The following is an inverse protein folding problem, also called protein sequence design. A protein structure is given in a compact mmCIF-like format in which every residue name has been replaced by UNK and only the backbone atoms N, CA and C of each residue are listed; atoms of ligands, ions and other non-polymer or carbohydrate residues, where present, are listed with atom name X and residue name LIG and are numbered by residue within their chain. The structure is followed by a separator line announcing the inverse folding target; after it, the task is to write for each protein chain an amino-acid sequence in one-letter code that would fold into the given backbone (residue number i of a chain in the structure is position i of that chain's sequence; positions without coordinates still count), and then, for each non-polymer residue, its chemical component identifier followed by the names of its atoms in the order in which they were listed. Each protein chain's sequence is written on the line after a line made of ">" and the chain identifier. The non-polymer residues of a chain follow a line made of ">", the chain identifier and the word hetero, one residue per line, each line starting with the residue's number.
data_IF_443345533620
#
_entry.id   IF_443345533620
#
_cell.length_a   1.000
_cell.length_b   1.000
_cell.length_c   1.000
_cell.angle_alpha   90.00
_cell.angle_beta   90.00
_cell.angle_gamma   90.00
#
_symmetry.space_group_name_H-M   'P 1'
#
loop_
_entity.id
_entity.type
_entity.pdbx_description
1 polymer ?
#
# COMPACT_ATOMS: atom_id res chain seq x y z
N UNK A 1 1.38 -57.11 -8.91
CA UNK A 1 0.72 -56.59 -9.33
C UNK A 1 -0.05 -55.54 -8.25
N UNK A 2 -0.36 -54.25 -7.76
CA UNK A 2 -0.71 -53.92 -6.87
C UNK A 2 -1.33 -52.76 -7.27
N UNK A 3 -2.87 -52.51 -7.56
CA UNK A 3 -3.64 -51.72 -7.80
C UNK A 3 -4.03 -50.91 -6.96
N UNK A 4 -3.50 -49.49 -6.91
CA UNK A 4 -4.25 -48.95 -5.87
C UNK A 4 -5.31 -47.70 -6.43
N UNK A 5 -6.70 -47.81 -6.14
CA UNK A 5 -7.73 -47.50 -6.43
C UNK A 5 -7.75 -45.79 -5.47
N UNK A 6 -7.83 -44.97 -6.76
CA UNK A 6 -8.13 -43.45 -5.85
C UNK A 6 -9.93 -43.17 -5.87
N UNK A 7 -10.19 -42.84 -4.62
CA UNK A 7 -11.48 -42.31 -4.48
C UNK A 7 -11.25 -40.98 -4.75
N UNK A 8 -11.98 -40.01 -5.51
CA UNK A 8 -12.06 -39.06 -5.27
C UNK A 8 -12.78 -38.59 -4.13
N UNK A 9 -12.49 -37.66 -3.34
CA UNK A 9 -13.49 -36.77 -2.13
C UNK A 9 -13.72 -35.53 -2.67
N UNK A 10 -15.00 -35.03 -2.97
CA UNK A 10 -15.36 -33.55 -3.24
C UNK A 10 -15.45 -32.98 -1.66
N UNK A 11 -14.77 -31.99 -1.50
CA UNK A 11 -14.78 -30.88 -0.72
C UNK A 11 -15.53 -29.71 -1.07
N UNK A 12 -16.54 -29.04 -0.82
CA UNK A 12 -17.20 -28.15 -1.56
C UNK A 12 -16.83 -26.75 -0.77
N UNK A 13 -14.93 -26.30 -1.06
CA UNK A 13 -14.67 -25.09 -1.47
C UNK A 13 -14.00 -24.75 -2.85
N UNK A 14 -14.44 -23.62 -3.48
CA UNK A 14 -14.34 -23.27 -4.93
C UNK A 14 -13.25 -23.02 -4.92
N UNK A 15 -12.45 -23.81 -4.82
CA UNK A 15 -10.65 -23.56 -6.10
C UNK A 15 -10.94 -24.60 -7.27
N UNK A 16 -10.73 -23.48 -8.64
CA UNK A 16 -10.89 -24.48 -9.53
C UNK A 16 -9.29 -24.76 -9.77
N UNK A 17 -8.96 -25.78 -9.46
CA UNK A 17 -7.60 -26.33 -9.71
C UNK A 17 -7.81 -27.07 -11.17
N UNK A 18 -7.30 -26.02 -12.27
CA UNK A 18 -7.29 -26.65 -13.57
C UNK A 18 -5.97 -27.45 -13.68
N UNK A 19 -6.18 -28.79 -13.68
CA UNK A 19 -4.91 -29.52 -13.95
C UNK A 19 -4.90 -29.99 -15.31
N UNK A 20 -3.05 -29.58 -15.51
CA UNK A 20 -2.73 -29.59 -16.88
C UNK A 20 -3.34 -30.74 -17.68
N UNK A 21 -4.01 -31.29 -18.39
CA UNK A 21 -4.07 -32.27 -19.28
C UNK A 21 -2.93 -32.42 -20.04
N UNK A 22 -2.28 -34.07 -19.32
CA UNK A 22 -0.99 -34.37 -20.42
C UNK A 22 -2.13 -35.60 -21.15
N UNK A 23 -1.53 -35.67 -22.29
CA UNK A 23 -1.80 -35.94 -23.61
C UNK A 23 -1.02 -36.86 -23.77
N UNK A 24 -1.04 -38.38 -23.02
CA UNK A 24 -0.23 -39.31 -23.44
C UNK A 24 -0.47 -39.80 -24.65
N UNK A 25 -0.11 -40.14 -25.70
CA UNK A 25 -0.68 -40.92 -27.00
C UNK A 25 -0.17 -42.11 -26.32
N UNK A 26 -1.76 -42.84 -25.87
CA UNK A 26 -1.68 -44.24 -25.82
C UNK A 26 -2.36 -45.15 -26.66
N UNK A 27 -2.12 -46.33 -27.79
CA UNK A 27 -2.85 -46.99 -28.58
C UNK A 27 -3.70 -47.52 -27.86
N UNK A 28 -5.06 -47.39 -27.65
CA UNK A 28 -6.00 -47.72 -26.44
C UNK A 28 -6.38 -49.43 -26.37
N UNK A 29 -6.21 -49.60 -25.44
CA UNK A 29 -6.89 -50.72 -25.40
C UNK A 29 -8.66 -50.56 -25.32
N UNK A 30 -9.54 -51.12 -25.96
CA UNK A 30 -10.98 -50.84 -25.77
C UNK A 30 -11.40 -51.34 -24.45
N UNK A 31 -11.88 -50.53 -23.10
CA UNK A 31 -12.17 -51.29 -22.15
C UNK A 31 -13.38 -50.10 -21.45
N UNK A 32 -14.22 -50.16 -21.66
CA UNK A 32 -15.36 -49.51 -20.92
C UNK A 32 -15.07 -49.35 -19.83
N UNK A 33 -14.22 -49.95 -18.71
CA UNK A 33 -14.48 -49.61 -17.65
C UNK A 33 -13.26 -48.13 -16.64
N UNK A 34 -12.91 -47.57 -17.85
CA UNK A 34 -12.34 -46.30 -17.51
C UNK A 34 -11.00 -46.85 -16.61
N UNK A 35 -10.33 -47.39 -16.79
CA UNK A 35 -9.20 -47.84 -16.08
C UNK A 35 -7.98 -46.76 -16.60
N UNK A 36 -7.26 -46.54 -15.41
CA UNK A 36 -6.15 -45.34 -15.81
C UNK A 36 -4.91 -46.21 -16.01
N UNK A 37 -4.27 -46.56 -16.85
CA UNK A 37 -2.90 -47.29 -16.98
C UNK A 37 -1.71 -46.43 -16.80
N UNK A 38 -0.96 -46.08 -15.64
CA UNK A 38 0.64 -45.56 -15.72
C UNK A 38 1.26 -46.33 -16.20
N UNK A 39 2.17 -46.16 -17.11
CA UNK A 39 3.37 -46.71 -17.69
C UNK A 39 4.83 -45.65 -16.92
N UNK A 40 5.00 -46.55 -16.20
CA UNK A 40 6.36 -45.91 -15.00
C UNK A 40 7.52 -45.96 -16.09
N UNK A 41 7.80 -46.98 -17.18
CA UNK A 41 8.99 -46.72 -18.26
C UNK A 41 9.23 -45.73 -18.69
N UNK A 42 8.16 -44.40 -18.76
CA UNK A 42 8.48 -43.30 -19.63
C UNK A 42 8.54 -42.18 -18.99
N UNK A 43 9.76 -41.75 -18.32
CA UNK A 43 9.63 -40.45 -17.02
C UNK A 43 9.96 -39.38 -18.01
N UNK A 44 9.86 -38.15 -17.86
CA UNK A 44 9.85 -37.19 -18.71
C UNK A 44 10.75 -35.96 -17.55
N UNK A 45 11.98 -35.49 -17.75
CA UNK A 45 12.37 -34.35 -16.66
C UNK A 45 11.49 -33.46 -16.56
N UNK A 46 11.18 -33.33 -15.38
CA UNK A 46 9.72 -32.11 -14.99
C UNK A 46 10.60 -30.74 -14.85
N UNK A 47 10.50 -30.08 -15.08
CA UNK A 47 10.93 -28.38 -14.75
C UNK A 47 10.57 -28.87 -12.75
N UNK A 48 12.06 -28.13 -11.97
CA UNK A 48 12.07 -27.88 -10.65
C UNK A 48 11.03 -27.08 -10.09
N UNK A 49 10.67 -26.31 -10.81
CA UNK A 49 9.44 -25.32 -10.56
C UNK A 49 7.68 -26.22 -11.36
N UNK A 50 7.04 -26.79 -10.10
CA UNK A 50 5.90 -26.86 -10.92
C UNK A 50 4.73 -26.33 -10.08
N UNK A 51 5.00 -25.68 -9.38
CA UNK A 51 3.63 -24.63 -9.01
C UNK A 51 3.74 -23.51 -8.99
N UNK A 52 2.83 -23.12 -9.41
CA UNK A 52 2.51 -21.13 -9.18
C UNK A 52 1.16 -20.77 -8.62
N UNK A 53 0.84 -19.54 -8.12
CA UNK A 53 -0.06 -19.42 -8.04
C UNK A 53 -0.45 -18.17 -8.47
N UNK A 54 -1.33 -17.73 -8.83
CA UNK A 54 -2.02 -16.51 -9.51
C UNK A 54 -2.31 -15.53 -8.84
N UNK A 55 -1.70 -14.57 -8.85
CA UNK A 55 -1.76 -13.20 -7.81
C UNK A 55 -2.39 -12.08 -9.05
N UNK A 56 -3.36 -11.58 -7.79
CA UNK A 56 -4.02 -10.50 -8.73
C UNK A 56 -4.36 -9.52 -7.11
N UNK A 57 -4.12 -8.21 -7.35
CA UNK A 57 -4.63 -6.94 -7.02
C UNK A 57 -5.65 -6.76 -6.75
N UNK A 58 -6.72 -7.76 -5.57
CA UNK A 58 -7.80 -7.58 -4.99
C UNK A 58 -8.07 -6.62 -3.95
N UNK A 59 -8.73 -5.68 -3.67
CA UNK A 59 -8.82 -4.98 -2.47
C UNK A 59 -7.96 -4.63 -1.53
N UNK A 60 -6.71 -4.38 -2.29
CA UNK A 60 -4.84 -3.84 -1.87
C UNK A 60 -4.50 -4.78 -1.49
N UNK A 61 -4.85 -6.19 -1.42
CA UNK A 61 -3.62 -7.38 -0.80
C UNK A 61 -2.22 -7.22 -1.23
N UNK A 62 -1.60 -6.54 -2.13
CA UNK A 62 -0.73 -6.55 -2.33
C UNK A 62 0.18 -6.03 -1.39
N UNK A 63 -0.67 -4.11 -1.42
CA UNK A 63 0.21 -3.39 -0.66
C UNK A 63 -0.17 -2.83 0.68
N UNK A 64 -1.39 -3.05 1.20
CA UNK A 64 -1.81 -2.98 2.16
C UNK A 64 -2.03 -4.79 3.13
N UNK A 65 -1.79 -5.55 2.64
CA UNK A 65 -1.66 -6.93 3.49
C UNK A 65 -0.61 -7.76 3.02
N UNK A 66 0.24 -8.25 1.99
CA UNK A 66 0.78 -9.03 1.82
C UNK A 66 2.46 -8.33 2.28
N UNK A 67 2.07 -6.74 2.10
CA UNK A 67 3.54 -5.85 2.14
C UNK A 67 3.08 -5.03 3.31
N UNK A 68 3.76 -5.58 4.53
CA UNK A 68 3.49 -4.76 5.65
C UNK A 68 3.69 -3.28 5.88
N UNK A 69 3.90 -2.65 4.69
CA UNK A 69 3.40 -0.97 4.81
C UNK A 69 2.56 -0.43 5.41
N UNK A 70 2.58 0.70 5.85
CA UNK A 70 1.14 1.27 6.64
C UNK A 70 0.50 2.14 6.31
N UNK A 71 1.54 2.96 5.58
CA UNK A 71 1.40 4.01 5.01
C UNK A 71 0.76 4.10 3.46
N UNK A 72 -0.52 4.27 3.26
CA UNK A 72 -0.90 4.18 2.38
C UNK A 72 -0.56 5.53 1.22
N UNK A 73 -0.26 5.54 -0.02
CA UNK A 73 -0.13 6.60 -1.05
C UNK A 73 1.48 7.27 -0.46
N UNK A 74 2.51 6.12 -0.56
CA UNK A 74 3.16 6.60 1.00
C UNK A 74 4.54 7.44 -0.39
N UNK A 75 4.31 7.66 -1.48
CA UNK A 75 5.03 8.45 -2.51
C UNK A 75 4.57 9.50 -3.46
N UNK A 76 3.38 9.38 -2.80
CA UNK A 76 1.72 10.46 -3.95
C UNK A 76 1.96 10.00 -5.56
N UNK A 77 2.62 8.51 -5.78
CA UNK A 77 2.25 7.68 -6.88
C UNK A 77 0.77 7.13 -7.54
N UNK A 78 0.18 7.06 -6.43
CA UNK A 78 -1.10 6.14 -6.39
C UNK A 78 -1.69 6.59 -7.56
N UNK A 79 -2.14 8.06 -7.58
CA UNK A 79 -3.04 8.64 -8.52
C UNK A 79 -2.55 8.72 -9.75
N UNK A 80 -1.07 8.17 -10.11
CA UNK A 80 -0.63 8.16 -11.72
C UNK A 80 -1.49 7.53 -12.44
N UNK A 81 -1.81 7.83 -13.54
CA UNK A 81 -2.74 6.80 -14.66
C UNK A 81 -1.66 5.74 -14.86
N UNK A 82 -2.16 4.45 -14.83
CA UNK A 82 -1.84 3.37 -15.16
C UNK A 82 -1.77 3.23 -16.95
N UNK A 83 -0.77 3.05 -17.39
CA UNK A 83 -1.02 3.10 -19.04
C UNK A 83 -1.98 2.88 -19.50
N UNK A 84 -1.95 3.58 -20.54
CA UNK A 84 -3.57 3.69 -21.52
C UNK A 84 -4.59 4.10 -20.69
N UNK A 85 -4.37 5.47 -19.73
CA UNK A 85 -5.36 6.14 -19.12
C UNK A 85 -4.80 7.35 -19.05
N UNK A 86 -5.84 8.18 -18.70
CA UNK A 86 -5.31 9.98 -18.88
C UNK A 86 -6.15 10.47 -17.79
N UNK A 87 -5.80 11.38 -16.94
CA UNK A 87 -6.31 12.04 -16.05
C UNK A 87 -6.88 13.17 -16.55
N UNK A 88 -8.38 13.65 -16.93
CA UNK A 88 -8.62 14.89 -17.51
C UNK A 88 -9.66 15.83 -16.26
N UNK A 89 -8.93 16.65 -15.64
CA UNK A 89 -10.31 17.29 -14.82
C UNK A 89 -9.94 16.52 -13.67
N UNK A 90 -9.17 15.94 -12.94
CA UNK A 90 -9.16 15.08 -11.74
C UNK A 90 -10.23 13.75 -12.20
N UNK A 91 -10.17 13.64 -13.67
CA UNK A 91 -10.90 12.50 -13.99
C UNK A 91 -9.94 11.25 -14.15
N UNK A 92 -10.02 10.05 -14.09
CA UNK A 92 -9.16 9.12 -15.38
C UNK A 92 -10.67 8.38 -15.90
N UNK A 93 -10.13 8.35 -17.28
CA UNK A 93 -11.01 7.77 -18.30
C UNK A 93 -9.87 6.66 -18.83
N UNK A 94 -11.17 5.29 -18.84
CA UNK A 94 -10.05 4.12 -19.41
C UNK A 94 -10.95 4.75 -21.06
N UNK A 95 -9.61 4.29 -21.77
CA UNK A 95 -9.83 3.62 -23.63
C UNK A 95 -11.05 3.00 -23.22
N UNK A 96 -11.61 2.99 -24.16
CA UNK A 96 -12.54 1.56 -24.42
C UNK A 96 -12.04 0.52 -24.99
N UNK A 97 -12.18 -0.68 -24.11
CA UNK A 97 -11.79 -1.93 -25.07
C UNK A 97 -12.51 -1.99 -25.53
N UNK A 98 -12.45 -3.06 -26.96
CA UNK A 98 -13.60 -3.55 -28.04
C UNK A 98 -14.58 -4.53 -26.93
N UNK A 99 -14.42 -5.31 -25.36
CA UNK A 99 -15.03 -5.67 -24.55
C UNK A 99 -15.82 -4.95 -23.58
N UNK A 100 -14.90 -4.02 -23.54
CA UNK A 100 -15.79 -2.78 -22.26
C UNK A 100 -16.45 -1.60 -23.44
N UNK A 101 -17.77 -1.55 -23.43
CA UNK A 101 -18.25 -0.80 -24.37
C UNK A 101 -18.75 0.77 -23.62
N UNK A 102 -18.50 0.74 -22.57
CA UNK A 102 -18.88 1.77 -21.13
C UNK A 102 -17.66 2.64 -20.88
N UNK A 103 -17.87 4.00 -21.10
CA UNK A 103 -16.81 5.29 -20.73
C UNK A 103 -17.07 4.92 -19.17
N UNK A 104 -15.88 4.39 -18.49
CA UNK A 104 -16.06 4.63 -16.98
C UNK A 104 -15.04 5.64 -16.74
N UNK A 105 -15.51 6.64 -15.82
CA UNK A 105 -14.90 7.69 -15.15
C UNK A 105 -14.76 7.73 -13.35
N UNK A 106 -13.41 7.59 -13.33
CA UNK A 106 -13.29 7.59 -12.32
C UNK A 106 -12.47 8.91 -11.25
N UNK A 107 -13.19 9.23 -10.17
CA UNK A 107 -12.18 10.38 -10.05
C UNK A 107 -10.74 10.20 -8.88
N UNK A 108 -9.78 10.81 -9.46
CA UNK A 108 -8.19 11.02 -8.93
C UNK A 108 -8.02 11.46 -8.02
N UNK A 109 -7.81 10.80 -7.01
CA UNK A 109 -7.32 11.93 -5.48
C UNK A 109 -5.80 11.48 -5.62
N UNK A 110 -5.04 12.68 -5.97
CA UNK A 110 -3.91 12.74 -5.95
C UNK A 110 -3.04 12.63 -3.92
N UNK A 111 -3.51 12.69 -2.98
CA UNK A 111 -3.19 12.85 -1.75
C UNK A 111 -4.04 11.94 -0.96
N UNK A 112 -4.99 10.30 -1.88
CA UNK A 112 -5.72 9.17 -1.28
C UNK A 112 -4.99 8.52 -0.09
N UNK A 113 -5.87 8.70 1.31
CA UNK A 113 -5.07 8.39 2.52
C UNK A 113 -4.56 9.32 3.20
N UNK A 114 -4.54 10.29 2.63
CA UNK A 114 -3.94 11.81 3.62
C UNK A 114 -5.10 12.76 3.67
N UNK A 115 -5.03 13.52 4.57
CA UNK A 115 -6.30 14.38 5.06
C UNK A 115 -5.46 15.47 5.82
N UNK A 116 -5.88 17.14 6.34
CA UNK A 116 -5.51 17.65 7.24
C UNK A 116 -6.58 17.23 8.73
N UNK A 117 -6.11 17.84 9.55
CA UNK A 117 -7.19 17.99 11.15
C UNK A 117 -7.25 18.84 11.54
N UNK A 118 -8.09 19.48 12.31
CA UNK A 118 -9.13 18.92 12.13
C UNK A 118 -9.97 19.37 11.18
N UNK A 119 -11.12 18.57 10.37
CA UNK A 119 -11.80 19.08 9.29
C UNK A 119 -12.56 20.70 8.93
N UNK A 120 -13.41 20.53 10.29
CA UNK A 120 -13.49 22.02 10.42
C UNK A 120 -12.91 23.37 9.74
N UNK A 121 -11.43 23.59 10.40
CA UNK A 121 -11.28 24.38 9.89
C UNK A 121 -9.20 24.14 10.23
N UNK A 122 -8.31 23.90 9.65
CA UNK A 122 -6.99 24.39 9.78
C UNK A 122 -6.24 24.86 9.42
N UNK A 123 -5.06 25.37 9.48
CA UNK A 123 -4.16 26.19 9.24
C UNK A 123 -3.61 25.49 8.14
N UNK A 124 -2.85 24.38 8.18
CA UNK A 124 -2.40 23.35 7.31
C UNK A 124 -2.62 23.28 6.02
N UNK A 125 -2.46 22.97 4.48
CA UNK A 125 -2.93 22.73 3.30
C UNK A 125 -2.25 21.96 2.81
N UNK A 126 -2.33 20.63 2.57
CA UNK A 126 -1.57 19.69 1.39
C UNK A 126 -1.92 19.53 -0.13
N UNK A 127 -1.16 19.66 -0.98
CA UNK A 127 -1.31 19.33 -2.29
C UNK A 127 0.46 18.44 -2.86
N UNK A 128 -0.41 17.72 -3.96
CA UNK A 128 0.80 17.28 -4.52
C UNK A 128 1.02 17.98 -5.84
N UNK A 129 2.36 18.02 -5.40
CA UNK A 129 3.75 18.61 -6.35
C UNK A 129 4.44 18.24 -7.45
N UNK A 130 4.82 18.29 -8.29
CA UNK A 130 5.76 17.81 -8.86
C UNK A 130 7.14 18.47 -9.38
N UNK A 131 6.80 19.65 -8.34
CA UNK A 131 8.29 20.70 -8.25
C UNK A 131 9.56 19.95 -7.21
N UNK A 132 10.99 20.15 -8.19
CA UNK A 132 11.65 19.24 -7.04
C UNK A 132 11.43 17.95 -7.22
N UNK A 133 11.05 17.08 -8.24
CA UNK A 133 10.82 15.48 -7.66
C UNK A 133 12.03 14.88 -7.17
N UNK A 134 12.20 13.81 -6.39
CA UNK A 134 12.86 13.49 -5.35
C UNK A 134 13.66 12.53 -6.61
N UNK A 135 13.42 11.79 -7.69
CA UNK A 135 14.13 10.88 -8.98
C UNK A 135 12.92 11.35 -9.90
N UNK A 136 13.66 10.61 -11.02
CA UNK A 136 13.05 10.68 -12.23
C UNK A 136 11.48 9.88 -12.69
N UNK A 137 11.46 8.54 -11.47
CA UNK A 137 10.71 7.56 -11.39
C UNK A 137 9.58 8.26 -10.38
N UNK A 138 10.35 9.11 -9.69
CA UNK A 138 9.29 9.38 -8.29
C UNK A 138 9.04 11.07 -8.20
N UNK A 139 7.87 11.28 -9.14
CA UNK A 139 7.69 13.02 -10.04
C UNK A 139 7.31 13.25 -8.84
N UNK A 140 6.40 13.22 -8.09
CA UNK A 140 5.70 13.54 -7.16
C UNK A 140 5.90 13.83 -5.56
N UNK A 141 5.65 14.65 -4.56
CA UNK A 141 5.71 14.77 -3.03
C UNK A 141 4.29 16.01 -3.08
N UNK A 142 3.89 15.75 -1.74
CA UNK A 142 3.05 16.29 -0.90
C UNK A 142 3.87 17.88 -0.23
N UNK A 143 3.72 18.49 -0.73
CA UNK A 143 4.15 20.04 -1.07
C UNK A 143 2.81 20.60 0.32
N UNK A 144 3.11 20.68 1.57
CA UNK A 144 2.64 21.26 2.95
C UNK A 144 2.62 22.52 2.51
N UNK A 145 1.85 23.71 3.04
CA UNK A 145 1.77 24.80 3.75
C UNK A 145 1.16 25.61 4.50
N UNK A 146 1.76 25.76 5.63
CA UNK A 146 0.83 26.26 6.86
C UNK A 146 1.06 27.85 6.79
N UNK A 147 0.12 28.21 7.10
CA UNK A 147 -0.46 29.69 7.00
C UNK A 147 -0.44 30.67 8.07
N UNK A 148 -0.86 29.71 9.34
CA UNK A 148 -1.31 30.43 10.53
C UNK A 148 0.12 30.07 11.61
N UNK A 149 0.11 30.48 12.80
CA UNK A 149 1.13 30.06 13.90
C UNK A 149 -0.25 28.55 14.32
N UNK A 150 0.64 27.76 14.77
CA UNK A 150 0.39 26.50 14.86
C UNK A 150 0.36 26.67 16.84
N UNK A 151 0.71 27.66 17.42
CA UNK A 151 0.12 27.93 18.64
C UNK A 151 -0.91 28.03 18.96
N UNK A 152 -2.11 28.80 17.73
CA UNK A 152 -3.73 29.18 17.84
C UNK A 152 -4.37 27.63 17.43
N UNK A 153 -3.61 26.70 17.41
CA UNK A 153 -4.05 25.89 16.66
C UNK A 153 -3.33 24.28 16.82
N UNK A 154 -3.47 23.93 17.75
CA UNK A 154 -2.30 22.73 18.19
C UNK A 154 -3.22 21.35 18.37
N UNK A 155 -3.81 21.28 17.59
CA UNK A 155 -4.88 20.36 16.81
C UNK A 155 -4.63 20.19 15.71
N UNK A 156 -3.80 21.29 14.60
CA UNK A 156 -3.90 20.86 13.71
C UNK A 156 -2.65 19.93 13.23
N UNK A 157 -3.11 18.61 12.47
CA UNK A 157 -2.37 17.65 12.28
C UNK A 157 -2.82 17.22 10.42
N UNK A 158 -1.27 16.54 9.68
CA UNK A 158 -1.97 16.05 8.77
C UNK A 158 -1.69 14.33 9.11
N UNK A 159 -2.68 13.83 8.44
CA UNK A 159 -3.36 12.45 9.15
C UNK A 159 -2.99 11.58 8.36
N UNK A 160 -2.42 10.34 8.01
CA UNK A 160 -2.24 9.37 7.22
C UNK A 160 -2.98 8.38 7.93
N UNK A 161 -4.59 7.51 7.18
CA UNK A 161 -5.08 6.29 7.44
C UNK A 161 -4.77 5.13 7.04
N UNK A 162 -3.84 4.77 6.74
CA UNK A 162 -3.45 3.33 5.86
C UNK A 162 -4.37 3.27 5.11
N UNK A 163 -4.59 2.08 5.12
CA UNK A 163 -5.83 1.24 3.72
C UNK A 163 -7.38 1.35 4.62
N UNK A 164 -6.88 0.37 6.05
CA UNK A 164 -8.28 0.82 6.17
C UNK A 164 -8.27 1.01 8.40
N UNK A 165 -7.39 1.78 8.47
CA UNK A 165 -6.81 2.14 9.64
C UNK A 165 -5.56 1.02 9.95
N UNK A 166 -5.36 2.04 11.25
CA UNK A 166 -3.93 0.94 11.91
C UNK A 166 -3.81 0.32 12.99
N UNK A 167 -3.83 -1.10 12.75
CA UNK A 167 -3.85 -1.54 14.05
C UNK A 167 -2.89 -1.64 14.74
N UNK A 168 -2.77 -1.09 16.05
CA UNK A 168 -1.53 -0.82 16.53
C UNK A 168 -1.57 -1.19 18.06
N UNK A 169 -0.36 -2.36 18.13
CA UNK A 169 0.23 -2.80 19.66
C UNK A 169 1.08 -2.37 20.24
N UNK A 170 0.57 -2.21 21.89
CA UNK A 170 2.04 -1.77 22.50
C UNK A 170 3.21 -2.70 22.60
N UNK A 171 2.67 -3.74 22.55
CA UNK A 171 4.08 -5.19 22.25
C UNK A 171 4.65 -5.14 20.76
N UNK A 172 4.63 -4.28 19.73
CA UNK A 172 4.79 -3.96 18.80
C UNK A 172 5.68 -2.19 18.52
N UNK A 173 6.47 -1.87 18.50
CA UNK A 173 7.40 -0.67 17.56
C UNK A 173 7.16 -0.63 16.30
N UNK A 174 6.92 0.43 15.74
CA UNK A 174 7.32 0.65 14.10
C UNK A 174 8.37 1.89 13.76
N UNK A 175 8.65 1.03 12.81
CA UNK A 175 10.06 1.51 12.50
C UNK A 175 9.43 2.30 11.28
N UNK A 176 9.72 4.02 11.60
CA UNK A 176 9.09 5.28 10.32
C UNK A 176 10.66 5.55 9.50
N UNK A 177 10.53 5.60 8.06
CA UNK A 177 11.29 6.19 7.38
C UNK A 177 10.34 7.77 6.84
N UNK A 178 10.39 8.60 6.47
CA UNK A 178 10.35 10.01 5.61
C UNK A 178 11.39 10.69 5.00
N UNK A 179 10.82 10.94 3.87
CA UNK A 179 12.17 12.20 3.39
C UNK A 179 11.43 13.32 3.52
N UNK A 180 12.24 14.70 3.60
CA UNK A 180 11.73 16.17 4.14
C UNK A 180 12.19 16.67 3.10
N UNK A 181 11.86 17.75 2.52
CA UNK A 181 12.78 19.29 1.62
C UNK A 181 11.82 20.37 2.52
N UNK A 182 12.89 21.47 2.85
CA UNK A 182 12.51 22.39 3.53
C UNK A 182 12.62 23.56 1.86
N UNK A 183 11.32 24.47 2.11
CA UNK A 183 11.33 25.44 1.47
C UNK A 183 11.45 26.73 2.50
N UNK A 184 11.09 27.16 3.45
CA UNK A 184 10.76 28.13 4.37
C UNK A 184 10.49 28.13 5.62
N UNK A 185 10.40 26.59 5.62
CA UNK A 185 9.82 26.12 7.63
C UNK A 185 11.00 26.21 8.77
N UNK A 186 11.36 26.42 9.66
CA UNK A 186 11.78 26.65 10.59
C UNK A 186 11.99 26.18 12.14
N UNK A 187 10.89 25.49 12.51
CA UNK A 187 10.31 24.62 13.52
C UNK A 187 10.45 23.25 12.90
N UNK A 188 10.87 22.51 14.02
CA UNK A 188 10.81 20.52 14.03
C UNK A 188 8.81 20.38 13.67
N UNK A 189 9.12 19.41 12.87
CA UNK A 189 7.85 18.70 13.12
C UNK A 189 7.88 17.59 14.27
N UNK A 190 6.45 17.31 14.64
CA UNK A 190 6.33 16.33 15.93
C UNK A 190 5.45 15.61 14.63
N UNK A 191 5.92 14.03 15.03
CA UNK A 191 5.39 12.66 14.43
C UNK A 191 5.08 11.60 15.46
N UNK A 192 3.59 11.55 15.41
CA UNK A 192 3.46 10.31 16.51
C UNK A 192 2.16 9.62 15.66
N UNK A 193 2.04 8.65 16.34
CA UNK A 193 0.45 7.66 16.53
C UNK A 193 -0.63 8.62 17.16
N UNK A 194 -1.90 8.40 16.55
CA UNK A 194 -3.19 8.93 16.65
C UNK A 194 -4.46 7.62 16.58
N UNK A 195 -5.37 7.93 17.66
CA UNK A 195 -6.26 6.70 17.68
C UNK A 195 -7.30 7.57 16.79
N UNK A 196 -8.30 6.78 16.44
CA UNK A 196 -9.59 7.61 15.31
C UNK A 196 -10.23 8.59 15.75
N UNK A 197 -9.86 9.51 16.69
CA UNK A 197 -10.45 10.85 17.13
C UNK A 197 -9.35 11.33 17.53
N UNK A 198 -8.41 11.26 16.73
CA UNK A 198 -6.90 12.03 16.50
C UNK A 198 -6.16 12.53 18.03
N UNK A 199 -6.83 11.80 19.43
CA UNK A 199 -5.87 11.66 20.50
C UNK A 199 -4.54 10.82 20.25
N UNK A 200 -3.48 11.40 20.35
CA UNK A 200 -2.03 10.62 20.56
C UNK A 200 -1.94 9.60 21.49
N UNK A 201 -1.44 8.35 20.60
CA UNK A 201 -1.16 7.09 21.78
C UNK A 201 0.23 6.35 21.33
N UNK A 202 0.73 7.60 21.05
CA UNK A 202 2.64 7.16 21.13
C UNK A 202 3.49 7.99 21.38
N UNK A 203 4.42 7.20 21.38
CA UNK A 203 5.67 8.72 22.00
C UNK A 203 6.04 9.68 20.38
N UNK A 204 6.61 11.12 20.79
CA UNK A 204 6.66 11.86 19.79
C UNK A 204 7.96 11.81 18.98
N UNK A 205 8.14 11.80 17.96
CA UNK A 205 9.50 11.83 17.62
C UNK A 205 9.69 13.36 16.98
N UNK A 206 10.83 13.97 17.25
CA UNK A 206 10.53 14.97 16.79
C UNK A 206 11.68 15.57 15.43
N UNK A 207 11.24 15.58 14.30
CA UNK A 207 12.31 16.09 12.89
C UNK A 207 12.42 17.68 12.76
N UNK A 208 13.69 17.90 12.35
CA UNK A 208 14.18 19.05 12.33
C UNK A 208 14.09 18.94 10.58
N UNK A 209 13.14 20.17 9.92
CA UNK A 209 13.44 20.67 8.74
C UNK A 209 14.50 21.23 8.40
N UNK A 210 15.79 20.98 8.50
CA UNK A 210 16.96 21.79 8.15
C UNK A 210 17.15 21.92 6.57
N UNK A 211 17.27 20.66 5.87
CA UNK A 211 18.02 21.08 4.53
C UNK A 211 16.77 21.08 3.65
N UNK A 212 17.45 21.86 2.46
CA UNK A 212 16.64 22.92 0.86
C UNK A 212 16.76 20.81 -0.06
N UNK A 213 17.94 20.24 0.40
CA UNK A 213 17.57 18.97 0.03
C UNK A 213 17.04 17.99 0.18
N UNK A 214 16.40 17.32 -0.22
CA UNK A 214 15.83 15.71 -0.08
C UNK A 214 16.54 15.05 1.32
N UNK A 215 16.45 15.07 2.28
CA UNK A 215 17.02 14.43 3.47
C UNK A 215 15.88 13.26 3.92
N UNK A 216 16.99 12.33 3.84
CA UNK A 216 16.19 11.15 4.58
C UNK A 216 16.32 11.02 6.22
N UNK A 217 14.81 11.26 7.34
CA UNK A 217 14.89 10.88 8.72
C UNK A 217 14.37 9.60 8.98
N UNK A 218 14.54 9.08 9.98
CA UNK A 218 13.99 7.58 10.32
C UNK A 218 14.09 7.59 12.27
N UNK A 219 12.89 7.03 12.90
CA UNK A 219 12.85 6.59 13.77
C UNK A 219 11.96 5.78 14.59
N UNK A 220 11.39 5.72 15.80
CA UNK A 220 10.61 4.54 16.12
C UNK A 220 9.59 4.76 17.04
N UNK A 221 8.46 4.09 16.75
CA UNK A 221 7.02 4.89 17.22
C UNK A 221 7.02 3.80 17.97
N UNK A 222 6.43 4.45 19.16
CA UNK A 222 6.20 2.94 20.32
C UNK A 222 4.31 3.39 20.52
N UNK A 223 3.49 2.62 20.44
CA UNK A 223 2.47 3.02 20.79
C UNK A 223 1.76 2.44 22.58
N UNK A 224 1.12 3.26 23.45
CA UNK A 224 1.15 3.61 24.45
C UNK A 224 -0.16 2.58 25.34
N UNK A 225 -1.16 2.62 24.13
CA UNK A 225 -2.42 1.68 24.33
C UNK A 225 -2.78 0.80 22.52
N UNK A 226 -2.98 0.08 23.12
CA UNK A 226 -3.83 -1.08 21.83
C UNK A 226 -4.86 -0.20 20.97
N UNK A 227 -4.58 0.28 19.72
CA UNK A 227 -5.67 0.78 18.59
C UNK A 227 -5.88 -0.01 17.37
N UNK A 228 -7.25 -0.11 17.10
CA UNK A 228 -7.83 -0.99 15.97
C UNK A 228 -7.73 -0.04 14.74
N UNK A 229 -7.97 1.23 14.99
CA UNK A 229 -7.95 2.08 13.69
C UNK A 229 -7.13 3.26 13.98
N UNK A 230 -5.97 3.08 14.58
CA UNK A 230 -5.11 3.69 14.64
C UNK A 230 -4.43 4.82 12.76
N UNK A 231 -4.14 5.86 13.48
CA UNK A 231 -3.58 6.91 11.92
C UNK A 231 -2.05 7.36 12.45
N UNK A 232 -1.23 7.29 11.16
CA UNK A 232 -0.02 8.38 11.56
C UNK A 232 -0.23 9.97 11.34
N UNK A 233 0.55 10.64 12.02
CA UNK A 233 0.09 11.88 12.37
C UNK A 233 1.48 13.09 12.23
N UNK A 234 1.55 13.91 12.01
CA UNK A 234 2.55 14.87 11.72
C UNK A 234 1.89 16.22 12.11
N UNK A 235 2.81 16.65 13.03
CA UNK A 235 2.33 17.77 13.55
C UNK A 235 3.42 18.84 13.49
N UNK A 236 3.20 19.77 12.18
CA UNK A 236 3.87 21.11 11.98
C UNK A 236 3.55 21.84 13.42
N UNK A 237 5.00 22.36 13.19
CA UNK A 237 4.73 23.63 14.80
C UNK A 237 4.77 25.29 14.84
N UNK A 238 5.29 25.55 12.93
CA UNK A 238 5.30 26.94 12.62
C UNK A 238 4.61 27.10 11.69
N UNK A 239 4.63 28.28 11.26
CA UNK A 239 4.26 28.58 9.83
C UNK A 239 5.32 28.05 8.70
N UNK A 240 4.53 28.19 7.32
CA UNK A 240 5.61 27.93 6.15
C UNK A 240 5.94 26.60 5.38
N UNK A 241 6.60 26.41 4.41
CA UNK A 241 6.46 25.45 3.54
C UNK A 241 7.44 24.67 3.58
N UNK A 242 7.43 23.36 3.50
CA UNK A 242 8.33 22.50 3.23
C UNK A 242 7.61 21.57 2.24
N UNK A 243 8.28 20.11 1.60
CA UNK A 243 7.88 18.92 0.78
C UNK A 243 7.92 17.39 1.84
N UNK A 244 7.09 16.67 1.78
CA UNK A 244 7.26 15.39 2.43
C UNK A 244 7.16 14.38 0.68
N UNK A 245 8.06 13.59 1.12
CA UNK A 245 8.18 12.26 0.22
C UNK A 245 8.31 10.77 0.86
N UNK A 246 8.14 9.76 0.06
CA UNK A 246 8.44 8.67 0.24
C UNK A 246 8.26 8.61 2.19
N UNK A 247 7.21 8.28 2.39
CA UNK A 247 6.78 8.31 4.01
C UNK A 247 6.67 6.60 4.12
N UNK A 248 7.24 5.88 4.76
CA UNK A 248 7.03 4.42 5.47
C UNK A 248 6.96 4.15 7.24
N UNK A 249 6.11 3.37 7.10
CA UNK A 249 5.98 2.93 8.36
C UNK A 249 5.58 1.33 8.62
N UNK A 250 6.72 0.79 9.47
CA UNK A 250 6.24 -0.70 8.89
C UNK A 250 6.63 -1.42 10.64
N UNK A 251 5.70 -2.31 11.18
CA UNK A 251 6.06 -3.05 12.33
C UNK A 251 7.67 -3.76 12.38
N UNK A 252 7.80 -3.51 13.27
CA UNK A 252 9.41 -4.07 13.76
C UNK A 252 9.02 -5.77 13.49
N UNK A 253 7.73 -6.50 13.90
CA UNK A 253 7.72 -8.30 13.64
C UNK A 253 7.47 -8.07 12.59
N UNK A 254 7.73 -7.85 11.58
CA UNK A 254 7.66 -8.38 10.11
C UNK A 254 8.73 -8.80 9.55
N UNK A 255 9.14 -9.86 8.73
CA UNK A 255 10.16 -10.32 7.96
C UNK A 255 10.72 -9.13 7.22
N UNK A 256 11.84 -8.95 7.41
CA UNK A 256 12.59 -8.07 6.38
C UNK A 256 13.45 -8.71 5.39
#
# INVERSE_FOLDING_TARGET
>A
MNHSTFKSFTFGIGLFFTLPLVYGNSSSPSSSDGTLYINKSKTHKVAPVKYGFHYEEIGMMGEGALHAELIRNRSFEEATPPAGLSVKNGLYENVPAPRVKEKKVFQADPLIGWTTYPLSYTPVFISRTDENPMSGENKYSMLVNVTEDIANHPDALILNRGYYGMNLKTDTSYRLSLFLKNRNYSAPLRVFLVDEWGQRVSNVIEVNVGNRDWTKYTGELKPEKNVRRGMFAIQPMSKGQFQIDVVSLFPSDTWN
#
